data_IF_848248812018
#
_entry.id   IF_848248812018
#
_cell.length_a   1.000
_cell.length_b   1.000
_cell.length_c   1.000
_cell.angle_alpha   90.00
_cell.angle_beta   90.00
_cell.angle_gamma   90.00
#
_symmetry.space_group_name_H-M   'P 1'
#
loop_
_entity.id
_entity.type
_entity.pdbx_description
1 polymer ?
#
# COMPACT_ATOMS: atom_id res chain seq x y z
N UNK A 1 48.63 13.09 -0.82
CA UNK A 1 47.71 11.61 -1.12
C UNK A 1 46.04 12.53 -0.85
N UNK A 2 45.21 12.64 -1.71
CA UNK A 2 43.61 13.11 -1.70
C UNK A 2 43.03 11.97 -2.13
N UNK A 3 43.21 11.31 -1.50
CA UNK A 3 41.49 10.28 -1.53
C UNK A 3 40.70 10.78 -1.49
N UNK A 4 39.96 11.03 -2.34
CA UNK A 4 38.07 11.82 -2.17
C UNK A 4 37.36 10.04 -2.02
N UNK A 5 35.98 10.33 -1.10
CA UNK A 5 35.50 9.64 -0.17
C UNK A 5 34.33 8.76 -1.20
N UNK A 6 34.32 8.16 -1.85
CA UNK A 6 33.47 7.24 -2.59
C UNK A 6 33.58 5.89 -2.08
N UNK A 7 32.96 5.73 -0.64
CA UNK A 7 33.48 4.38 0.24
C UNK A 7 32.70 4.43 1.22
N UNK A 8 31.34 5.42 1.42
CA UNK A 8 30.41 4.39 2.64
C UNK A 8 30.00 2.93 2.37
N UNK A 9 29.96 2.67 2.86
CA UNK A 9 28.74 1.26 3.16
C UNK A 9 27.64 0.96 2.17
N UNK A 10 27.07 2.33 2.07
CA UNK A 10 25.33 2.53 1.39
C UNK A 10 25.51 2.91 0.13
N UNK A 11 26.70 3.13 -0.81
CA UNK A 11 26.73 2.92 -2.33
C UNK A 11 26.16 2.47 -2.97
N UNK A 12 24.53 2.24 -3.16
CA UNK A 12 23.75 1.35 -4.45
C UNK A 12 24.75 0.87 -5.58
N UNK A 13 26.08 1.76 -5.94
CA UNK A 13 27.24 1.22 -6.80
C UNK A 13 26.39 1.15 -8.47
N UNK A 14 25.03 1.91 -8.44
CA UNK A 14 24.86 2.18 -9.53
C UNK A 14 25.13 3.23 -10.00
N UNK A 15 26.03 3.28 -11.36
CA UNK A 15 26.42 4.45 -12.14
C UNK A 15 24.90 4.89 -13.14
N UNK A 16 24.98 5.93 -13.22
CA UNK A 16 23.92 6.82 -13.57
C UNK A 16 23.96 6.36 -15.20
N UNK A 17 23.19 6.37 -16.28
CA UNK A 17 23.64 5.66 -17.32
C UNK A 17 22.56 6.57 -18.40
N UNK A 18 22.83 7.58 -19.39
CA UNK A 18 21.63 8.26 -19.75
C UNK A 18 21.58 8.15 -21.21
N UNK A 19 22.25 6.75 -21.48
CA UNK A 19 21.55 6.11 -22.81
C UNK A 19 20.40 5.35 -23.05
N UNK A 20 20.66 4.55 -21.58
CA UNK A 20 19.73 3.65 -21.11
C UNK A 20 18.57 3.81 -21.39
N UNK A 21 17.50 3.56 -21.58
CA UNK A 21 15.78 3.39 -21.68
C UNK A 21 15.22 3.26 -19.98
N UNK A 22 14.22 4.13 -19.65
CA UNK A 22 13.66 3.53 -18.36
C UNK A 22 13.49 2.72 -17.59
N UNK A 23 12.58 1.75 -18.67
CA UNK A 23 12.54 0.36 -17.74
C UNK A 23 13.75 -0.66 -17.94
N UNK A 24 14.92 -0.26 -18.28
CA UNK A 24 16.28 -1.05 -17.97
C UNK A 24 16.54 -0.40 -17.01
N UNK A 25 16.77 1.11 -16.39
CA UNK A 25 17.29 1.32 -15.11
C UNK A 25 15.94 1.16 -14.39
N UNK A 26 14.90 1.08 -14.08
CA UNK A 26 13.96 0.62 -13.37
C UNK A 26 14.22 -0.94 -12.54
N UNK A 27 14.18 -1.65 -13.51
CA UNK A 27 14.55 -2.98 -13.77
C UNK A 27 15.67 -3.38 -13.14
N UNK A 28 16.59 -2.68 -13.46
CA UNK A 28 18.32 -2.75 -12.74
C UNK A 28 18.41 -2.20 -11.09
N UNK A 29 17.50 -1.16 -11.04
CA UNK A 29 17.44 -0.62 -9.58
C UNK A 29 16.26 -2.00 -8.55
N UNK A 30 15.80 -2.37 -9.06
CA UNK A 30 14.65 -3.14 -8.42
C UNK A 30 15.81 -4.45 -8.05
N UNK A 31 16.18 -5.25 -9.24
CA UNK A 31 16.77 -6.54 -9.19
C UNK A 31 17.91 -6.17 -8.39
N UNK A 32 18.95 -4.70 -8.07
CA UNK A 32 19.90 -4.66 -7.51
C UNK A 32 19.19 -4.70 -5.94
N UNK A 33 18.11 -4.20 -5.92
CA UNK A 33 17.31 -4.12 -4.31
C UNK A 33 17.54 -6.10 -3.74
N UNK A 34 16.96 -6.01 -4.60
CA UNK A 34 16.68 -8.10 -4.54
C UNK A 34 17.64 -8.48 -4.01
N UNK A 35 18.67 -8.88 -5.25
CA UNK A 35 19.99 -9.47 -5.26
C UNK A 35 20.77 -9.22 -4.57
N UNK A 36 20.76 -7.93 -3.86
CA UNK A 36 22.38 -7.49 -3.43
C UNK A 36 21.95 -6.99 -2.11
N UNK A 37 20.64 -6.69 -2.04
CA UNK A 37 20.50 -5.94 -0.70
C UNK A 37 19.43 -6.65 -0.10
N UNK A 38 18.85 -7.47 -0.86
CA UNK A 38 18.24 -8.84 0.00
C UNK A 38 16.69 -8.08 0.71
N UNK A 39 16.60 -6.87 -0.08
CA UNK A 39 15.25 -6.73 -0.06
C UNK A 39 13.89 -6.24 -0.99
N UNK A 40 13.11 -6.59 -0.94
CA UNK A 40 11.75 -6.26 -1.94
C UNK A 40 11.00 -4.82 -1.42
N UNK A 41 12.11 -3.59 -0.61
CA UNK A 41 10.88 -2.32 -0.44
C UNK A 41 10.34 -1.89 -1.38
N UNK A 42 11.06 -2.15 -3.29
CA UNK A 42 10.49 -1.27 -4.17
C UNK A 42 9.39 -2.10 -4.38
N UNK A 43 8.68 -3.42 -3.83
CA UNK A 43 7.14 -3.19 -3.86
C UNK A 43 6.49 -2.31 -3.63
N UNK A 44 6.43 -1.58 -2.65
CA UNK A 44 5.74 -0.84 -1.75
C UNK A 44 5.83 0.66 -2.72
N UNK A 45 6.37 0.95 -4.08
CA UNK A 45 6.57 1.51 -4.98
C UNK A 45 5.43 0.70 -5.99
N UNK A 46 4.97 -0.08 -6.54
CA UNK A 46 3.98 -0.41 -7.31
C UNK A 46 2.88 0.38 -6.86
N UNK A 47 2.44 1.22 -7.94
CA UNK A 47 1.16 1.65 -7.69
C UNK A 47 0.09 0.74 -8.95
N UNK A 48 -1.33 1.20 -8.31
CA UNK A 48 -2.27 0.67 -8.70
C UNK A 48 -3.26 1.27 -9.64
N UNK A 49 -2.27 2.11 -10.84
CA UNK A 49 -3.07 2.44 -12.39
C UNK A 49 -3.10 1.14 -12.80
N UNK A 50 -4.01 0.75 -13.73
CA UNK A 50 -3.70 -0.09 -14.64
C UNK A 50 -2.73 -0.25 -15.89
N UNK A 51 -1.83 -0.90 -15.38
CA UNK A 51 -0.62 -1.07 -16.08
C UNK A 51 -0.57 -1.44 -17.74
N UNK A 52 -1.94 -0.59 -18.02
CA UNK A 52 -2.19 -1.18 -19.62
C UNK A 52 -1.00 -0.28 -20.79
N UNK A 53 -0.29 0.08 -20.34
CA UNK A 53 0.70 0.92 -21.26
C UNK A 53 2.34 0.89 -20.80
N UNK A 54 2.47 -0.26 -19.66
CA UNK A 54 3.64 -0.56 -18.97
C UNK A 54 4.07 -2.16 -19.60
N UNK A 55 5.11 -2.46 -20.02
CA UNK A 55 6.00 -3.18 -20.72
C UNK A 55 6.74 -3.78 -19.47
N UNK A 56 6.93 -3.16 -18.10
CA UNK A 56 7.64 -4.08 -17.20
C UNK A 56 6.91 -4.49 -16.66
N UNK A 57 7.62 -5.61 -15.72
CA UNK A 57 7.37 -7.01 -14.91
C UNK A 57 6.55 -5.72 -14.27
N UNK A 58 5.55 -6.72 -13.71
CA UNK A 58 4.87 -6.05 -12.26
C UNK A 58 5.31 -5.96 -10.95
N UNK A 59 6.46 -6.55 -10.78
CA UNK A 59 7.40 -6.14 -9.62
C UNK A 59 8.17 -5.11 -9.67
N UNK A 60 8.31 -4.49 -10.82
CA UNK A 60 9.73 -3.52 -11.35
C UNK A 60 8.08 -2.50 -10.76
N UNK A 61 8.80 -1.41 -10.43
CA UNK A 61 8.07 0.58 -10.10
C UNK A 61 7.97 0.92 -11.41
N UNK A 62 7.32 1.33 -11.90
CA UNK A 62 7.27 2.16 -13.02
C UNK A 62 7.30 4.12 -12.37
N UNK A 63 8.55 4.31 -12.10
CA UNK A 63 8.94 5.34 -11.96
C UNK A 63 8.15 6.74 -12.62
N UNK A 64 7.58 6.63 -13.72
CA UNK A 64 7.51 7.82 -14.70
C UNK A 64 6.28 7.82 -13.64
N UNK A 65 5.24 7.27 -13.20
CA UNK A 65 4.40 7.59 -12.68
C UNK A 65 4.25 8.24 -11.32
N UNK A 66 5.21 8.06 -10.83
CA UNK A 66 5.99 8.60 -9.44
C UNK A 66 6.05 9.83 -9.26
N UNK A 67 6.55 10.41 -9.92
CA UNK A 67 6.96 12.35 -9.96
C UNK A 67 5.76 13.02 -10.32
N UNK A 68 4.61 12.75 -11.30
CA UNK A 68 3.60 13.45 -11.32
C UNK A 68 2.76 13.58 -9.95
N UNK A 69 2.46 12.15 -9.41
CA UNK A 69 2.21 12.29 -8.28
C UNK A 69 2.75 12.49 -6.90
N UNK A 70 3.16 14.18 -6.85
CA UNK A 70 3.33 14.71 -5.38
C UNK A 70 2.56 14.34 -4.07
N UNK A 71 1.46 13.51 -4.16
CA UNK A 71 1.50 12.21 -3.30
C UNK A 71 1.83 11.38 -2.90
N UNK A 72 2.65 10.94 -3.22
CA UNK A 72 3.83 9.70 -2.91
C UNK A 72 4.56 10.11 -1.40
N UNK A 73 3.79 9.48 -0.32
CA UNK A 73 4.53 8.99 1.04
C UNK A 73 4.64 7.22 0.91
N UNK A 74 5.55 6.74 0.23
CA UNK A 74 5.83 5.14 0.34
C UNK A 74 5.00 4.42 1.72
N UNK A 75 5.16 3.59 1.86
CA UNK A 75 4.67 2.96 3.12
C UNK A 75 5.68 2.38 3.95
N UNK A 76 6.82 2.85 3.25
CA UNK A 76 8.16 2.24 3.31
C UNK A 76 8.71 2.77 5.12
N UNK A 77 8.07 3.83 5.21
CA UNK A 77 7.91 4.43 6.94
C UNK A 77 7.23 4.33 7.48
N UNK A 78 6.46 3.38 7.10
CA UNK A 78 5.25 2.72 8.53
C UNK A 78 6.08 1.54 9.35
N UNK A 79 6.42 1.56 10.19
CA UNK A 79 7.28 0.51 11.12
C UNK A 79 6.80 -0.87 11.00
N UNK A 80 6.60 -1.71 10.71
CA UNK A 80 5.95 -2.63 9.91
C UNK A 80 7.28 -4.04 9.77
N UNK A 81 6.82 -5.52 10.15
CA UNK A 81 7.71 -6.63 9.91
C UNK A 81 6.45 -7.74 9.19
N UNK A 82 5.63 -7.32 8.35
CA UNK A 82 4.63 -8.65 7.97
C UNK A 82 5.15 -9.79 7.71
N UNK A 83 6.30 -10.26 7.36
CA UNK A 83 7.00 -11.45 7.45
C UNK A 83 7.85 -11.80 8.36
N UNK A 84 7.99 -11.21 9.88
CA UNK A 84 8.89 -11.06 10.79
C UNK A 84 10.23 -11.15 10.33
N UNK A 85 10.87 -12.44 10.84
CA UNK A 85 12.59 -12.54 10.71
C UNK A 85 13.16 -12.85 9.33
N UNK A 86 11.82 -13.20 8.30
CA UNK A 86 12.27 -14.29 7.66
C UNK A 86 13.02 -13.22 6.53
N UNK A 87 13.85 -13.53 5.94
CA UNK A 87 14.94 -12.90 4.52
C UNK A 87 14.61 -13.35 3.07
N UNK A 88 14.81 -12.02 2.59
CA UNK A 88 14.64 -12.54 1.23
C UNK A 88 15.03 -13.56 0.20
N UNK A 89 13.73 -14.46 0.19
CA UNK A 89 14.31 -16.05 -0.43
C UNK A 89 13.99 -15.53 -2.08
N UNK A 90 14.57 -14.98 -3.21
CA UNK A 90 13.75 -14.87 -4.06
C UNK A 90 15.26 -14.80 -5.15
N UNK A 91 14.57 -15.32 -6.46
CA UNK A 91 15.74 -15.43 -7.57
C UNK A 91 14.79 -14.37 -8.94
N UNK A 92 15.65 -14.46 -9.74
CA UNK A 92 15.11 -13.73 -10.81
C UNK A 92 15.31 -14.43 -11.97
N UNK A 93 14.41 -14.61 -12.94
CA UNK A 93 14.78 -15.66 -14.37
C UNK A 93 14.00 -14.99 -15.44
N UNK A 94 14.43 -15.80 -16.48
CA UNK A 94 13.86 -14.96 -17.64
C UNK A 94 14.28 -14.14 -18.47
N UNK A 95 15.75 -13.40 -18.18
CA UNK A 95 16.10 -12.36 -18.40
C UNK A 95 15.22 -11.18 -17.54
N UNK A 96 15.46 -11.53 -16.21
CA UNK A 96 14.44 -10.27 -15.53
C UNK A 96 13.37 -9.90 -15.95
N UNK A 97 12.62 -10.89 -16.26
CA UNK A 97 11.01 -10.71 -16.69
C UNK A 97 10.28 -11.51 -15.81
N UNK A 98 11.22 -12.48 -14.68
CA UNK A 98 9.84 -12.76 -14.01
C UNK A 98 10.89 -13.05 -12.73
N UNK A 99 9.90 -12.95 -11.31
CA UNK A 99 10.67 -13.16 -10.13
C UNK A 99 10.08 -14.15 -9.17
N UNK A 100 10.55 -14.78 -9.10
CA UNK A 100 10.07 -15.89 -8.15
C UNK A 100 10.63 -15.77 -6.79
N UNK A 101 9.63 -15.77 -5.51
CA UNK A 101 9.90 -15.21 -4.08
C UNK A 101 8.82 -16.28 -3.44
N UNK A 102 9.98 -16.50 -2.39
CA UNK A 102 8.62 -17.28 -1.17
C UNK A 102 7.90 -16.53 -0.32
N UNK A 103 6.88 -16.67 0.18
CA UNK A 103 5.84 -15.47 1.16
C UNK A 103 4.80 -16.69 1.12
N UNK A 104 3.80 -16.90 2.20
CA UNK A 104 2.58 -16.71 2.86
C UNK A 104 1.08 -16.25 2.19
N UNK A 105 0.11 -17.14 1.20
CA UNK A 105 -1.17 -16.78 1.58
C UNK A 105 -1.80 -16.67 2.10
N UNK A 106 -2.56 -15.43 2.23
CA UNK A 106 -3.24 -14.98 3.80
C UNK A 106 -4.90 -15.52 3.32
N UNK A 107 -5.15 -14.34 2.20
CA UNK A 107 -6.84 -15.22 1.77
C UNK A 107 -7.38 -14.37 0.77
N UNK A 108 -7.79 -14.59 0.00
CA UNK A 108 -8.28 -14.20 -1.06
C UNK A 108 -9.44 -13.29 -0.94
N UNK A 109 -9.15 -12.13 -1.83
CA UNK A 109 -10.36 -10.51 -2.21
C UNK A 109 -11.48 -11.31 -2.83
N UNK A 110 -12.78 -11.43 -2.12
CA UNK A 110 -13.74 -11.82 -2.87
C UNK A 110 -14.93 -10.16 -3.03
N UNK A 111 -14.58 -9.30 -2.68
CA UNK A 111 -15.49 -8.35 -2.54
C UNK A 111 -14.41 -6.78 -2.60
N UNK A 112 -14.67 -5.98 -3.60
CA UNK A 112 -13.85 -4.70 -3.12
C UNK A 112 -14.87 -3.50 -3.71
N UNK A 113 -14.69 -2.58 -3.14
CA UNK A 113 -14.89 -1.18 -3.21
C UNK A 113 -14.91 -0.70 -4.73
N UNK A 114 -15.90 0.42 -5.16
CA UNK A 114 -16.38 0.10 -6.49
C UNK A 114 -15.94 2.03 -6.74
N UNK A 115 -15.63 2.52 -6.26
CA UNK A 115 -15.17 4.07 -6.01
C UNK A 115 -14.53 4.18 -7.17
N UNK A 116 -14.71 5.23 -8.17
CA UNK A 116 -13.49 5.96 -9.11
C UNK A 116 -13.32 6.91 -8.55
N UNK A 117 -11.74 7.27 -8.25
CA UNK A 117 -11.27 8.06 -7.93
C UNK A 117 -11.04 9.15 -8.93
N UNK A 118 -11.30 8.69 -10.68
CA UNK A 118 -11.14 9.54 -11.26
C UNK A 118 -11.26 11.00 -11.76
N UNK A 119 -12.65 11.55 -10.87
CA UNK A 119 -12.75 12.32 -11.17
C UNK A 119 -12.55 13.62 -9.84
N UNK A 120 -11.69 13.04 -8.91
CA UNK A 120 -10.57 13.37 -8.14
C UNK A 120 -9.13 14.01 -9.08
N UNK A 121 -8.54 13.42 -10.06
CA UNK A 121 -7.69 13.48 -10.77
C UNK A 121 -7.52 14.45 -12.26
N UNK A 122 -9.07 14.59 -12.55
CA UNK A 122 -9.11 16.04 -13.09
C UNK A 122 -9.02 17.49 -12.72
N UNK A 123 -9.01 17.48 -11.12
CA UNK A 123 -8.26 18.90 -10.76
C UNK A 123 -7.37 18.41 -9.97
N UNK A 124 -6.40 19.05 -10.24
CA UNK A 124 -4.92 19.09 -9.64
C UNK A 124 -5.09 19.55 -8.29
N UNK A 125 -5.69 19.17 -7.67
CA UNK A 125 -5.71 19.09 -5.82
C UNK A 125 -4.56 19.24 -5.35
N UNK A 126 -3.37 19.77 -5.45
CA UNK A 126 -2.21 19.97 -4.88
C UNK A 126 -2.55 19.82 -3.51
N UNK A 127 -2.73 18.81 -2.54
CA UNK A 127 -3.26 18.75 -1.24
C UNK A 127 -2.60 19.30 -0.35
N UNK A 128 -1.55 19.99 -0.32
CA UNK A 128 0.05 20.86 -0.04
C UNK A 128 -0.12 22.06 -0.64
N UNK A 129 -0.61 22.56 -1.60
CA UNK A 129 -0.64 23.69 -2.32
C UNK A 129 -2.03 24.39 -1.53
N UNK A 130 -1.68 25.85 -0.93
CA UNK A 130 -2.67 26.67 -0.29
C UNK A 130 -4.17 26.60 -0.86
N UNK A 131 -4.10 26.02 -2.20
CA UNK A 131 -5.58 26.53 -3.61
C UNK A 131 -6.22 25.04 -3.31
N UNK A 132 -5.98 24.12 -2.98
CA UNK A 132 -6.80 22.89 -2.80
C UNK A 132 -8.19 23.44 -1.68
N UNK A 133 -9.21 23.82 -1.82
CA UNK A 133 -10.23 24.07 -1.88
C UNK A 133 -11.12 23.11 -1.66
N UNK A 134 -11.27 22.25 -2.06
CA UNK A 134 -12.83 21.28 -1.70
C UNK A 134 -12.21 19.70 -1.45
N UNK A 135 -12.95 19.57 -0.71
CA UNK A 135 -12.86 17.67 -0.38
C UNK A 135 -12.90 17.52 -1.65
N UNK A 136 -12.86 15.83 -2.06
CA UNK A 136 -12.88 14.87 -2.87
C UNK A 136 -14.63 14.48 -3.01
N UNK A 137 -15.44 14.95 -3.53
CA UNK A 137 -16.60 14.26 -4.10
C UNK A 137 -16.99 12.59 -3.22
N UNK A 138 -16.31 11.93 -3.57
CA UNK A 138 -15.99 10.68 -3.27
C UNK A 138 -16.17 10.57 -1.72
N UNK A 139 -15.35 11.19 -0.74
CA UNK A 139 -15.36 10.26 0.38
C UNK A 139 -16.40 10.18 1.22
N UNK A 140 -17.98 10.49 1.21
CA UNK A 140 -18.95 10.37 1.75
C UNK A 140 -19.51 9.01 1.20
N UNK A 141 -18.74 8.89 -0.22
CA UNK A 141 -19.44 7.28 -1.17
C UNK A 141 -18.14 6.53 -0.52
N UNK A 142 -17.29 6.93 -0.72
CA UNK A 142 -15.93 5.73 -0.47
C UNK A 142 -15.71 5.02 1.34
N UNK A 143 -16.31 6.09 1.92
CA UNK A 143 -16.48 5.73 3.63
C UNK A 143 -17.85 4.79 3.87
N UNK A 144 -18.82 4.87 3.18
CA UNK A 144 -19.63 4.22 2.84
C UNK A 144 -19.18 2.30 2.42
N UNK A 145 -19.03 2.46 1.20
CA UNK A 145 -18.58 1.45 0.90
C UNK A 145 -17.44 0.72 1.78
N UNK A 146 -16.47 1.21 2.68
CA UNK A 146 -15.53 0.79 3.81
C UNK A 146 -16.20 0.45 4.47
N UNK A 147 -17.43 1.24 5.00
CA UNK A 147 -18.17 0.50 6.12
C UNK A 147 -19.12 -0.75 5.56
N UNK A 148 -19.55 -0.69 4.52
CA UNK A 148 -20.49 -1.60 3.57
C UNK A 148 -19.61 -3.23 3.85
N UNK A 149 -18.81 -2.79 3.24
CA UNK A 149 -17.44 -4.28 2.96
C UNK A 149 -17.14 -4.67 4.94
N UNK A 150 -16.61 -3.48 5.63
CA UNK A 150 -16.25 -3.70 6.99
C UNK A 150 -17.82 -4.88 7.68
N UNK A 151 -18.80 -3.95 8.19
CA UNK A 151 -19.75 -4.82 8.26
C UNK A 151 -20.34 -6.20 8.25
N UNK A 152 -19.98 -6.31 6.78
CA UNK A 152 -19.92 -8.41 6.36
C UNK A 152 -18.97 -9.00 6.78
N UNK A 153 -17.83 -8.67 7.46
CA UNK A 153 -16.59 -9.73 8.08
C UNK A 153 -16.86 -9.56 9.50
N UNK A 154 -16.66 -11.10 10.00
CA UNK A 154 -17.72 -11.01 11.17
C UNK A 154 -16.37 -10.76 12.10
N UNK A 155 -15.42 -10.88 12.00
CA UNK A 155 -13.94 -10.55 12.52
C UNK A 155 -13.93 -9.02 13.47
N UNK A 156 -14.96 -7.91 13.14
CA UNK A 156 -15.06 -7.27 13.49
C UNK A 156 -16.32 -7.16 14.94
N UNK A 157 -15.76 -7.12 16.03
CA UNK A 157 -16.54 -6.80 16.72
C UNK A 157 -18.19 -5.99 16.40
N UNK A 158 -19.42 -6.59 15.91
CA UNK A 158 -20.36 -5.98 15.76
C UNK A 158 -21.56 -5.12 16.88
N UNK A 159 -21.25 -5.31 18.30
CA UNK A 159 -21.32 -4.30 19.03
C UNK A 159 -21.08 -3.12 18.99
N UNK A 160 -20.07 -2.66 18.01
CA UNK A 160 -19.07 -1.23 18.38
C UNK A 160 -19.91 -0.11 17.35
N UNK A 161 -19.88 0.78 17.57
CA UNK A 161 -20.45 2.13 16.47
C UNK A 161 -19.62 2.01 15.42
N UNK A 162 -18.25 1.93 15.76
CA UNK A 162 -16.83 1.82 15.44
C UNK A 162 -15.94 0.54 15.75
N UNK A 163 -15.93 -0.31 15.12
CA UNK A 163 -14.92 -1.55 15.80
C UNK A 163 -13.49 -1.15 16.09
N UNK A 164 -12.88 -1.50 16.54
CA UNK A 164 -11.57 -1.18 17.25
C UNK A 164 -10.12 -1.45 15.59
N UNK A 165 -10.62 -2.33 15.13
CA UNK A 165 -9.50 -3.21 13.71
C UNK A 165 -10.00 -2.11 12.74
N UNK A 166 -11.46 -1.32 12.56
CA UNK A 166 -11.82 -0.70 11.58
C UNK A 166 -11.27 0.30 11.27
N UNK A 167 -11.29 1.48 12.62
CA UNK A 167 -10.69 2.66 12.33
C UNK A 167 -9.39 2.60 11.91
N UNK A 168 -8.59 1.62 12.74
CA UNK A 168 -7.24 1.23 12.82
C UNK A 168 -6.67 1.20 11.03
N UNK A 169 -7.56 0.49 10.69
CA UNK A 169 -7.31 -0.26 9.14
C UNK A 169 -7.61 0.92 8.21
N UNK A 170 -8.59 2.13 8.30
CA UNK A 170 -8.65 3.31 8.22
C UNK A 170 -7.29 3.69 7.91
N UNK A 171 -6.76 3.98 9.20
CA UNK A 171 -5.51 5.10 9.78
C UNK A 171 -3.81 4.25 9.01
N UNK A 172 -4.57 2.49 8.73
CA UNK A 172 -3.49 2.01 8.90
C UNK A 172 -2.22 1.89 10.33
N UNK A 173 -3.50 2.08 11.28
CA UNK A 173 -2.86 1.85 12.51
C UNK A 173 -2.02 3.22 12.59
N UNK A 174 -1.48 4.23 12.37
CA UNK A 174 -0.19 5.24 12.51
C UNK A 174 -0.98 5.98 12.95
N UNK A 175 0.03 7.13 13.76
CA UNK A 175 -0.32 8.40 13.56
C UNK A 175 0.04 9.56 12.60
N UNK A 176 0.49 11.00 12.75
CA UNK A 176 0.87 12.00 12.21
C UNK A 176 2.78 11.06 11.95
N UNK A 177 2.99 10.98 12.64
CA UNK A 177 4.61 9.97 12.80
C UNK A 177 4.24 8.78 12.64
N UNK A 178 4.05 8.48 11.24
CA UNK A 178 3.66 6.96 10.00
C UNK A 178 4.65 5.83 11.24
N UNK A 179 6.11 6.34 11.64
CA UNK A 179 6.37 5.14 12.28
C UNK A 179 5.63 4.60 14.33
N UNK A 180 4.71 5.94 14.61
CA UNK A 180 4.41 5.32 15.77
C UNK A 180 2.67 4.93 15.80
N UNK A 181 2.78 3.94 16.68
CA UNK A 181 1.52 3.20 16.34
C UNK A 181 0.50 4.31 17.19
N UNK A 182 -0.46 4.38 16.33
CA UNK A 182 -1.91 5.09 16.70
C UNK A 182 -2.83 4.50 18.27
N UNK A 183 -2.79 5.19 19.11
CA UNK A 183 -3.05 4.88 20.69
C UNK A 183 -4.55 5.24 20.47
N UNK A 184 -5.14 4.16 21.34
CA UNK A 184 -6.61 4.30 21.24
C UNK A 184 -7.35 5.55 21.55
N UNK A 185 -6.54 6.21 22.30
CA UNK A 185 -7.51 7.85 22.55
C UNK A 185 -7.43 8.36 21.03
N UNK A 186 -6.73 8.08 20.44
CA UNK A 186 -7.54 8.47 18.64
C UNK A 186 -8.49 8.48 18.22
N UNK A 187 -9.12 7.34 18.89
CA UNK A 187 -10.39 7.26 18.16
C UNK A 187 -11.53 8.07 18.18
N UNK A 188 -11.46 8.97 19.04
CA UNK A 188 -12.44 9.78 19.27
C UNK A 188 -11.90 11.07 18.72
N UNK A 189 -10.42 11.22 17.98
CA UNK A 189 -10.35 12.25 16.87
C UNK A 189 -10.75 11.76 15.71
N UNK A 190 -10.45 10.54 15.28
CA UNK A 190 -10.98 9.56 14.43
C UNK A 190 -13.03 9.82 13.96
N UNK A 191 -13.70 9.74 15.04
CA UNK A 191 -14.78 9.81 14.92
C UNK A 191 -14.94 11.00 14.33
N UNK A 192 -14.41 11.99 15.31
CA UNK A 192 -14.75 13.48 14.82
C UNK A 192 -14.79 13.76 13.45
N UNK A 193 -13.16 13.45 12.71
CA UNK A 193 -12.96 13.27 11.96
C UNK A 193 -13.86 12.81 10.66
N UNK A 194 -14.47 11.76 10.97
CA UNK A 194 -15.30 10.93 9.93
C UNK A 194 -16.80 12.15 9.89
N UNK A 195 -17.19 12.29 10.76
CA UNK A 195 -19.03 13.28 11.44
C UNK A 195 -18.41 14.37 10.93
N UNK A 196 -17.37 15.14 11.14
CA UNK A 196 -17.40 16.63 11.08
C UNK A 196 -16.74 16.38 9.24
N UNK A 197 -16.14 16.16 8.38
CA UNK A 197 -15.22 15.62 6.74
C UNK A 197 -16.07 14.67 6.38
N UNK A 198 -15.85 13.16 6.56
CA UNK A 198 -16.08 12.60 5.31
C UNK A 198 -17.66 12.67 5.21
N UNK A 199 -18.43 12.30 6.27
CA UNK A 199 -19.81 12.21 5.81
C UNK A 199 -20.84 13.79 5.25
N UNK A 200 -20.05 14.50 5.48
CA UNK A 200 -20.73 15.75 5.07
C UNK A 200 -20.30 16.29 3.32
N UNK A 201 -21.52 16.72 2.51
CA UNK A 201 -20.80 17.07 1.06
C UNK A 201 -20.41 18.49 1.27
N UNK A 202 -19.14 17.95 0.69
CA UNK A 202 -18.90 19.47 0.50
C UNK A 202 -17.89 20.93 1.82
N UNK A 203 -17.00 20.11 2.04
CA UNK A 203 -16.52 20.85 2.78
C UNK A 203 -14.99 21.51 2.44
N UNK A 204 -14.40 22.68 3.41
CA UNK A 204 -13.06 24.02 2.73
C UNK A 204 -12.32 22.70 3.09
N UNK A 205 -11.66 22.07 2.02
CA UNK A 205 -10.58 21.40 2.63
C UNK A 205 -8.95 22.31 3.57
N UNK A 206 -8.97 23.55 3.05
CA UNK A 206 -8.42 24.39 4.36
C UNK A 206 -8.78 24.04 5.80
N UNK A 207 -9.98 23.85 5.84
CA UNK A 207 -10.45 24.43 7.55
C UNK A 207 -10.28 23.11 7.59
N UNK A 208 -10.28 22.12 7.22
CA UNK A 208 -10.32 20.54 7.79
C UNK A 208 -8.48 20.58 8.29
N UNK A 209 -7.55 21.02 7.18
CA UNK A 209 -6.06 20.67 7.61
C UNK A 209 -5.68 22.12 8.85
N UNK A 210 -6.47 23.07 8.92
CA UNK A 210 -5.78 24.04 10.31
C UNK A 210 -6.54 22.87 11.43
N UNK A 211 -7.39 22.34 11.65
CA UNK A 211 -8.21 21.86 12.34
C UNK A 211 -7.49 20.17 12.73
N UNK A 212 -6.97 19.29 11.95
CA UNK A 212 -6.45 18.05 12.45
C UNK A 212 -5.69 18.19 13.45
N UNK A 213 -5.81 17.65 14.09
CA UNK A 213 -5.12 17.03 15.41
C UNK A 213 -4.28 15.91 14.76
N UNK A 214 -2.57 15.81 15.89
CA UNK A 214 -1.56 14.89 15.08
C UNK A 214 -2.18 13.61 15.15
N UNK A 215 -1.92 13.15 14.01
CA UNK A 215 -2.37 11.85 13.11
C UNK A 215 -3.70 11.74 12.08
N UNK A 216 -4.45 12.75 12.86
CA UNK A 216 -5.54 12.83 11.52
C UNK A 216 -5.01 13.23 10.04
N UNK A 217 -4.51 13.73 9.80
CA UNK A 217 -3.47 13.52 8.41
C UNK A 217 -2.94 12.82 7.44
N UNK A 218 -3.21 11.39 8.27
CA UNK A 218 -2.97 10.42 7.75
C UNK A 218 -4.41 9.84 6.58
N UNK A 219 -5.64 10.19 7.06
CA UNK A 219 -6.69 9.88 6.23
C UNK A 219 -6.21 10.51 5.22
N UNK A 220 -5.88 11.82 4.56
CA UNK A 220 -5.31 12.47 3.64
C UNK A 220 -4.50 11.17 2.82
N UNK A 221 -3.54 10.77 3.54
CA UNK A 221 -3.01 9.94 3.26
C UNK A 221 -3.21 9.00 2.14
N UNK A 222 -4.28 8.14 2.46
CA UNK A 222 -4.98 6.77 2.25
C UNK A 222 -5.91 7.15 0.42
N UNK A 223 -6.41 8.16 0.97
CA UNK A 223 -7.34 8.93 -0.46
C UNK A 223 -5.90 8.90 -1.30
N UNK A 224 -4.65 10.03 -1.09
CA UNK A 224 -3.86 10.32 -1.94
C UNK A 224 -3.19 8.46 -2.76
N UNK A 225 -3.29 7.59 -2.25
CA UNK A 225 -2.91 6.47 -2.52
C UNK A 225 -4.23 5.73 -3.17
N UNK A 226 -5.07 6.24 -3.59
CA UNK A 226 -6.17 5.63 -4.07
C UNK A 226 -6.31 4.20 -3.44
N UNK A 227 -6.85 3.83 -2.28
CA UNK A 227 -6.89 2.77 -1.70
C UNK A 227 -8.60 2.72 -1.16
N UNK A 228 -8.87 1.30 -1.80
CA UNK A 228 -10.71 0.80 -1.59
C UNK A 228 -10.41 0.04 -0.27
N UNK A 229 -11.58 -0.21 0.72
CA UNK A 229 -11.44 -1.35 0.92
C UNK A 229 -12.11 -2.09 0.90
N UNK A 230 -11.42 -3.51 0.51
CA UNK A 230 -11.78 -4.96 0.68
C UNK A 230 -12.10 -6.02 1.65
N UNK A 231 -12.36 -6.87 1.16
CA UNK A 231 -13.25 -8.22 2.33
C UNK A 231 -12.46 -8.96 1.38
N UNK A 232 -10.79 -9.45 2.29
CA UNK A 232 -10.63 -10.72 1.83
C UNK A 232 -11.33 -11.87 3.41
N UNK A 233 -11.22 -13.04 2.23
CA UNK A 233 -12.01 -14.27 2.69
C UNK A 233 -13.40 -13.84 3.51
N UNK A 234 -14.32 -14.70 3.81
CA UNK A 234 -15.42 -13.69 4.59
C UNK A 234 -14.69 -13.24 5.85
N UNK A 235 -13.93 -13.05 6.03
CA UNK A 235 -13.57 -12.78 7.38
C UNK A 235 -12.66 -11.78 7.47
N UNK A 236 -12.57 -10.71 6.87
CA UNK A 236 -11.08 -9.57 6.97
C UNK A 236 -11.42 -8.57 6.37
N UNK A 237 -11.45 -7.46 6.75
CA UNK A 237 -11.33 -6.11 6.13
C UNK A 237 -9.96 -5.71 5.60
N UNK A 238 -9.61 -4.84 4.82
CA UNK A 238 -8.24 -4.57 4.36
C UNK A 238 -8.71 -3.37 3.82
N UNK A 239 -7.02 -2.63 3.61
CA UNK A 239 -6.99 -1.48 2.35
C UNK A 239 -6.15 -1.87 1.38
N UNK A 240 -6.92 -1.98 0.48
CA UNK A 240 -5.92 -2.12 -0.83
C UNK A 240 -5.44 -1.47 -1.91
N UNK A 241 -4.95 -1.56 -2.91
CA UNK A 241 -4.54 -0.78 -4.09
C UNK A 241 -5.94 -0.74 -4.77
N UNK A 242 -6.22 0.49 -5.21
CA UNK A 242 -7.80 0.67 -6.57
C UNK A 242 -7.62 -0.74 -7.64
N UNK A 243 -6.48 -0.81 -7.58
CA UNK A 243 -6.28 -2.24 -8.88
C UNK A 243 -6.95 -3.47 -8.88
N UNK A 244 -7.32 -3.77 -7.17
CA UNK A 244 -7.28 -4.87 -7.01
C UNK A 244 -8.45 -5.03 -7.25
N UNK A 245 -9.27 -6.27 -7.76
CA UNK A 245 -10.17 -6.95 -8.09
C UNK A 245 -10.95 -8.29 -7.57
N UNK A 246 -11.86 -8.29 -7.07
CA UNK A 246 -11.98 -10.01 -7.02
C UNK A 246 -11.35 -10.83 -7.55
N UNK A 247 -10.77 -12.54 -6.94
CA UNK A 247 -9.95 -12.70 -7.20
C UNK A 247 -8.61 -12.90 -6.97
N UNK A 248 -8.45 -11.66 -6.76
CA UNK A 248 -6.78 -11.49 -6.49
C UNK A 248 -6.96 -11.78 -4.65
N UNK A 249 -5.63 -12.05 -4.30
CA UNK A 249 -5.47 -12.30 -2.70
C UNK A 249 -3.95 -11.76 -1.98
N UNK A 250 -4.53 -11.17 -0.66
CA UNK A 250 -3.28 -11.12 -0.05
C UNK A 250 -2.37 -12.10 0.31
N UNK A 251 -1.00 -11.50 0.00
CA UNK A 251 -0.02 -12.13 1.09
C UNK A 251 1.02 -11.47 1.78
N UNK A 252 2.01 -12.50 2.58
CA UNK A 252 3.18 -12.12 3.05
C UNK A 252 4.69 -12.67 2.37
N UNK A 253 5.15 -11.82 1.91
CA UNK A 253 6.07 -12.50 1.03
C UNK A 253 7.92 -12.28 1.80
N UNK A 254 8.36 -13.09 1.60
CA UNK A 254 9.57 -13.27 2.74
C UNK A 254 10.69 -12.05 2.44
N UNK A 255 10.76 -11.80 3.65
CA UNK A 255 11.66 -10.30 3.79
C UNK A 255 10.99 -9.17 3.75
N UNK A 256 9.45 -9.00 3.16
CA UNK A 256 8.60 -8.16 2.75
C UNK A 256 8.16 -7.01 4.64
N UNK A 257 7.84 -5.84 4.34
CA UNK A 257 7.87 -5.15 5.63
C UNK A 257 6.33 -5.00 5.71
N UNK A 258 5.10 -5.36 4.41
CA UNK A 258 3.80 -5.19 4.53
C UNK A 258 3.42 -6.52 4.06
N UNK A 259 2.28 -6.83 3.98
CA UNK A 259 1.43 -7.70 2.99
C UNK A 259 1.15 -7.20 1.63
N UNK A 260 0.92 -7.84 0.80
CA UNK A 260 0.71 -7.34 -0.92
C UNK A 260 -0.52 -8.32 -1.11
N UNK A 261 -1.08 -7.35 -2.41
CA UNK A 261 -2.08 -8.17 -3.19
C UNK A 261 -1.48 -8.65 -4.51
N UNK A 262 -1.64 -10.07 -4.65
CA UNK A 262 -1.39 -10.71 -5.68
C UNK A 262 -2.66 -11.07 -6.39
N UNK A 263 -2.35 -10.65 -8.10
CA UNK A 263 -3.42 -11.25 -9.24
C UNK A 263 -3.00 -12.47 -9.98
N UNK A 264 -3.74 -13.53 -9.42
CA UNK A 264 -3.16 -14.63 -10.64
C UNK A 264 -3.31 -14.75 -11.86
N UNK A 265 -2.23 -15.15 -13.03
CA UNK A 265 -2.83 -14.91 -14.42
C UNK A 265 -2.17 -16.09 -14.98
N UNK A 266 -2.18 -17.44 -14.39
CA UNK A 266 -1.95 -18.56 -14.66
C UNK A 266 -1.32 -19.58 -13.83
N UNK A 267 -1.14 -20.52 -14.14
CA UNK A 267 -0.32 -21.61 -13.45
C UNK A 267 0.23 -21.34 -12.71
N UNK A 268 0.53 -21.00 -11.37
CA UNK A 268 1.53 -20.16 -10.17
C UNK A 268 2.16 -18.70 -11.01
N UNK A 269 1.69 -18.15 -11.76
CA UNK A 269 1.83 -16.90 -12.27
C UNK A 269 1.17 -15.59 -11.60
N UNK A 270 2.10 -14.77 -11.35
CA UNK A 270 1.35 -13.81 -10.43
C UNK A 270 1.14 -12.11 -10.86
N UNK A 271 0.95 -11.26 -11.01
CA UNK A 271 1.01 -9.85 -11.20
C UNK A 271 0.82 -9.49 -10.15
N UNK A 272 2.05 -8.71 -9.28
CA UNK A 272 1.91 -7.81 -7.76
C UNK A 272 1.28 -6.31 -7.92
N UNK A 273 0.22 -6.62 -7.51
CA UNK A 273 -1.19 -5.36 -7.86
C UNK A 273 -0.71 -4.17 -6.86
N UNK A 274 0.00 -4.47 -5.60
CA UNK A 274 0.53 -3.66 -4.75
C UNK A 274 0.46 -4.05 -3.08
N UNK A 275 1.43 -3.00 -2.47
CA UNK A 275 1.40 -3.47 -0.84
C UNK A 275 -0.02 -2.72 -0.20
N UNK A 276 -0.65 -3.50 0.72
CA UNK A 276 -1.57 -3.44 1.49
C UNK A 276 -1.70 -3.55 3.27
N UNK A 277 -2.95 -2.80 3.84
CA UNK A 277 -3.05 -2.77 4.93
C UNK A 277 -4.21 -3.85 5.48
N UNK A 278 -3.55 -4.79 6.17
CA UNK A 278 -4.43 -6.29 7.06
C UNK A 278 -4.23 -5.66 8.43
N UNK A 279 -5.12 -5.44 9.02
CA UNK A 279 -5.23 -5.14 10.83
C UNK A 279 -5.18 -6.81 11.23
N UNK A 280 -3.74 -6.89 11.52
CA UNK A 280 -3.25 -8.14 12.81
C UNK A 280 -2.15 -9.20 11.51
N UNK A 281 -1.80 -8.45 10.45
CA UNK A 281 -0.75 -9.14 9.31
C UNK A 281 0.32 -8.32 9.22
N UNK A 282 0.46 -6.98 10.18
CA UNK A 282 1.21 -5.83 9.60
C UNK A 282 3.18 -6.42 10.75
N UNK A 283 2.81 -7.54 11.60
CA UNK A 283 3.71 -7.75 12.69
C UNK A 283 4.48 -8.84 12.48
N UNK A 284 4.27 -9.70 11.57
CA UNK A 284 4.58 -11.00 11.41
C UNK A 284 3.73 -12.09 12.26
N UNK A 285 2.57 -11.69 11.94
CA UNK A 285 1.59 -12.54 12.68
C UNK A 285 1.50 -13.66 11.97
N UNK A 286 0.93 -13.67 10.66
CA UNK A 286 0.96 -14.14 9.40
C UNK A 286 2.18 -15.63 9.40
N UNK A 287 3.53 -15.51 9.72
CA UNK A 287 4.62 -16.06 10.27
C UNK A 287 4.00 -17.31 11.17
N UNK A 288 3.43 -16.99 12.42
CA UNK A 288 3.16 -17.86 13.50
C UNK A 288 1.69 -18.61 13.44
N UNK A 289 0.72 -18.16 12.16
CA UNK A 289 -0.26 -19.24 12.02
C UNK A 289 0.31 -20.28 11.20
N UNK A 290 -0.61 -21.35 11.86
CA UNK A 290 0.04 -22.64 11.57
C UNK A 290 -0.64 -23.42 10.03
N UNK A 291 -1.73 -22.64 9.79
CA UNK A 291 -2.50 -22.52 8.16
C UNK A 291 -1.81 -22.31 7.39
N UNK A 292 -1.45 -21.19 7.61
CA UNK A 292 -0.45 -20.27 6.55
C UNK A 292 0.86 -21.13 5.59
N UNK A 293 0.75 -22.14 5.24
CA UNK A 293 1.92 -22.65 4.41
C UNK A 293 2.90 -21.94 3.96
N UNK A 294 4.33 -22.02 3.66
CA UNK A 294 4.82 -21.01 3.46
C UNK A 294 5.00 -21.89 1.15
N UNK A 295 5.00 -20.92 0.05
CA UNK A 295 4.94 -21.44 -0.91
C UNK A 295 5.82 -20.54 -2.17
N UNK A 296 6.04 -20.82 -2.77
CA UNK A 296 6.89 -20.07 -4.20
C UNK A 296 5.78 -19.38 -5.27
N UNK A 297 5.94 -17.91 -5.14
CA UNK A 297 4.75 -17.21 -6.26
C UNK A 297 5.81 -16.80 -7.52
N UNK A 298 5.67 -17.00 -8.67
CA UNK A 298 6.04 -16.54 -9.79
C UNK A 298 5.48 -15.14 -10.19
N UNK A 299 6.15 -14.41 -9.96
CA UNK A 299 5.91 -12.59 -10.67
C UNK A 299 6.41 -12.29 -11.98
N UNK A 300 5.53 -11.86 -12.60
CA UNK A 300 4.97 -11.75 -13.81
C UNK A 300 5.16 -9.89 -13.88
#
# INVERSE_FOLDING_TARGET
MASSPDGGPLSLQIRASYTACAESVFTHLATRFILRDKSIETFSWVFSEPRTKSTLPSWVPDMRFLLPNRNFVPPVRINTWASGDTEVAASIILSDSKLLICGRRVDIIDRVGSIDFKENQSEKVDLYSSDAQKIPKCWPLWRAECTGIAREAPHLEQDAELPDAFWRTLIWNCTDDILVRAPSVFLQGVKSFIEDYMDRAQIDFKSVTKKLESGQEVYLGHFKRSMVGARAGTLLFAMVPLATAPGDFICVLDGGCHPYVLRPCGDNEYRLVGACYLQGMMEGEAMEMAELEAETFTII
#
